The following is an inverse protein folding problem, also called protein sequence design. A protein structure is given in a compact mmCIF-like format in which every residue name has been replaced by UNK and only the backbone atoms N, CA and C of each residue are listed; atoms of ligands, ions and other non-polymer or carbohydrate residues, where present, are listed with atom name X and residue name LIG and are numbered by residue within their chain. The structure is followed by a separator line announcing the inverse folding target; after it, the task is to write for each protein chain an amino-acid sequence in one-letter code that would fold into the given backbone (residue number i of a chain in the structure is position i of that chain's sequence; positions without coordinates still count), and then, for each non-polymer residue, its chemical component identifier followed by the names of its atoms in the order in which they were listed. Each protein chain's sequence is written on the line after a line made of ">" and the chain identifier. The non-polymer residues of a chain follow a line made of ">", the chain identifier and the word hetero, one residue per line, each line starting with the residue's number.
data_IF_810764581934
#
_entry.id   IF_810764581934
#
_cell.length_a   1.000
_cell.length_b   1.000
_cell.length_c   1.000
_cell.angle_alpha   90.00
_cell.angle_beta   90.00
_cell.angle_gamma   90.00
#
_symmetry.space_group_name_H-M   'P 1'
#
loop_
_entity.id
_entity.type
_entity.pdbx_description
1 polymer ?
#
# COMPACT_ATOMS: atom_id res chain seq x y z
N UNK A 1 -28.49 -27.19 4.21
CA UNK A 1 -26.97 -27.07 3.86
C UNK A 1 -26.98 -26.06 2.68
N UNK A 2 -25.97 -24.86 3.15
CA UNK A 2 -25.24 -23.97 2.19
C UNK A 2 -24.28 -24.81 1.93
N UNK A 3 -24.68 -24.54 -0.23
CA UNK A 3 -23.34 -24.79 -0.38
C UNK A 3 -22.33 -24.33 -0.25
N UNK A 4 -21.11 -25.55 -0.19
CA UNK A 4 -19.89 -25.12 0.06
C UNK A 4 -19.25 -24.68 -1.11
N UNK A 5 -19.49 -23.00 -0.72
CA UNK A 5 -18.70 -22.37 -2.33
C UNK A 5 -17.21 -22.98 -2.06
N UNK A 6 -16.87 -23.25 -3.54
CA UNK A 6 -15.89 -23.91 -3.56
C UNK A 6 -14.62 -22.74 -4.65
N UNK A 7 -13.80 -21.79 -3.92
CA UNK A 7 -13.37 -21.07 -4.05
C UNK A 7 -11.62 -21.55 -4.43
N UNK A 8 -11.61 -21.54 -5.29
CA UNK A 8 -9.38 -22.38 -5.59
C UNK A 8 -9.00 -21.35 -5.33
N UNK A 9 -7.36 -21.58 -4.95
CA UNK A 9 -6.70 -20.57 -5.03
C UNK A 9 -5.62 -20.24 -6.13
N UNK A 10 -5.35 -19.47 -6.48
CA UNK A 10 -4.42 -19.16 -8.11
C UNK A 10 -2.98 -19.39 -7.37
N UNK A 11 -2.46 -20.31 -8.20
CA UNK A 11 -1.12 -20.41 -7.89
C UNK A 11 -0.32 -21.02 -6.42
N UNK A 12 -0.94 -21.35 -5.66
CA UNK A 12 -0.31 -21.50 -3.73
C UNK A 12 0.69 -22.24 -3.58
N UNK A 13 1.03 -22.70 -5.00
CA UNK A 13 2.24 -24.21 -4.97
C UNK A 13 3.85 -23.20 -4.88
N UNK A 14 3.28 -21.88 -5.30
CA UNK A 14 4.53 -21.00 -6.02
C UNK A 14 4.98 -20.38 -4.99
N UNK A 15 4.21 -20.51 -3.34
CA UNK A 15 4.19 -19.99 -2.24
C UNK A 15 5.17 -20.78 -1.14
N UNK A 16 6.33 -21.34 -0.91
CA UNK A 16 6.30 -22.06 -0.20
C UNK A 16 6.46 -21.94 1.49
N UNK A 17 6.35 -20.75 1.39
CA UNK A 17 5.74 -20.57 3.28
C UNK A 17 4.56 -20.78 3.82
N UNK A 18 3.28 -21.10 2.27
CA UNK A 18 2.03 -21.83 2.97
C UNK A 18 2.73 -23.20 3.46
N UNK A 19 3.25 -24.24 2.85
CA UNK A 19 3.63 -25.33 3.42
C UNK A 19 3.97 -25.47 4.77
N UNK A 20 4.23 -24.82 5.28
CA UNK A 20 4.91 -24.54 6.99
C UNK A 20 3.42 -25.15 7.69
N UNK A 21 3.59 -25.78 9.19
CA UNK A 21 2.78 -26.30 9.83
C UNK A 21 3.44 -25.33 11.31
N UNK A 22 2.19 -24.38 11.64
CA UNK A 22 2.26 -23.59 13.08
C UNK A 22 1.60 -24.17 13.78
N UNK A 23 1.89 -24.69 15.46
CA UNK A 23 1.33 -25.76 16.41
C UNK A 23 0.66 -26.93 16.31
N UNK A 24 1.35 -27.11 15.43
CA UNK A 24 0.78 -28.86 14.49
C UNK A 24 -0.21 -28.81 13.57
N UNK A 25 -0.78 -27.34 13.23
CA UNK A 25 -1.55 -26.87 12.29
C UNK A 25 -0.89 -26.81 10.75
N UNK A 26 -1.71 -26.96 9.90
CA UNK A 26 -1.28 -26.39 8.70
C UNK A 26 -1.55 -24.63 8.50
N UNK A 27 -0.38 -23.93 8.14
CA UNK A 27 -1.13 -22.63 7.76
C UNK A 27 -1.89 -21.98 7.24
N UNK A 28 -2.77 -21.02 7.88
CA UNK A 28 -3.69 -20.25 7.04
C UNK A 28 -3.16 -18.73 6.87
N UNK A 29 -2.51 -17.80 6.40
CA UNK A 29 -2.51 -16.53 6.03
C UNK A 29 -3.13 -15.71 5.72
N UNK A 30 -3.30 -14.84 6.69
CA UNK A 30 -4.45 -13.97 6.13
C UNK A 30 -3.95 -12.59 6.96
N UNK A 31 -2.99 -12.16 6.94
CA UNK A 31 -2.39 -11.06 7.20
C UNK A 31 -1.39 -10.04 6.18
N UNK A 32 -2.31 -10.41 5.29
CA UNK A 32 -1.84 -9.81 3.35
C UNK A 32 -1.57 -8.49 3.56
N UNK A 33 -2.78 -7.65 4.00
CA UNK A 33 -2.20 -6.53 4.08
C UNK A 33 -1.62 -5.80 4.99
N UNK A 34 -0.53 -6.22 5.91
CA UNK A 34 0.66 -6.43 6.34
C UNK A 34 1.79 -6.35 5.71
N UNK A 35 1.87 -7.69 4.99
CA UNK A 35 2.84 -7.97 3.66
C UNK A 35 2.13 -9.14 3.33
N UNK A 36 2.74 -9.23 2.04
CA UNK A 36 2.23 -10.53 1.45
C UNK A 36 3.08 -11.62 1.36
N UNK A 37 3.15 -12.77 0.92
CA UNK A 37 4.10 -13.82 0.94
C UNK A 37 4.85 -13.89 -0.07
N UNK A 38 6.22 -13.98 -1.14
CA UNK A 38 6.70 -14.17 -1.68
C UNK A 38 6.88 -15.40 -2.50
N UNK A 39 6.70 -15.33 -3.93
CA UNK A 39 6.40 -16.37 -4.64
C UNK A 39 8.19 -16.72 -5.27
N UNK A 40 8.24 -18.27 -5.28
CA UNK A 40 9.50 -18.93 -5.54
C UNK A 40 10.21 -17.93 -6.56
N UNK A 41 9.65 -17.12 -7.75
CA UNK A 41 10.58 -16.59 -9.00
C UNK A 41 11.10 -15.19 -8.19
N UNK A 42 10.54 -14.98 -6.80
CA UNK A 42 10.85 -13.62 -6.57
C UNK A 42 12.08 -13.82 -5.91
N UNK A 43 11.93 -14.40 -4.62
CA UNK A 43 13.06 -15.38 -3.80
C UNK A 43 14.38 -15.57 -4.63
N UNK A 44 14.28 -16.39 -5.80
CA UNK A 44 15.03 -16.74 -6.47
C UNK A 44 15.64 -15.50 -7.42
N UNK A 45 15.33 -14.61 -7.70
CA UNK A 45 15.68 -13.43 -8.39
C UNK A 45 16.73 -12.79 -7.47
N UNK A 46 16.09 -12.39 -6.14
CA UNK A 46 17.62 -11.82 -4.85
C UNK A 46 18.88 -13.41 -4.93
N UNK A 47 18.39 -14.12 -4.55
CA UNK A 47 19.41 -15.42 -4.41
C UNK A 47 20.40 -15.37 -6.13
N UNK A 48 19.74 -14.91 -6.78
CA UNK A 48 20.78 -14.81 -8.40
C UNK A 48 21.41 -13.86 -8.22
N UNK A 49 20.77 -12.61 -7.68
CA UNK A 49 21.48 -11.34 -7.89
C UNK A 49 22.74 -11.23 -7.13
N UNK A 50 22.49 -11.81 -5.63
CA UNK A 50 23.47 -11.57 -5.12
C UNK A 50 25.04 -12.63 -5.39
N UNK A 51 24.43 -13.94 -5.79
CA UNK A 51 25.37 -15.06 -5.90
C UNK A 51 25.92 -14.53 -7.20
N UNK A 52 25.40 -14.17 -7.86
CA UNK A 52 26.11 -14.15 -10.04
C UNK A 52 26.37 -13.14 -10.25
N UNK A 53 25.45 -11.83 -9.72
CA UNK A 53 25.19 -10.91 -10.77
C UNK A 53 25.51 -9.12 -9.67
N UNK A 54 25.85 -9.29 -8.68
CA UNK A 54 26.30 -8.08 -7.54
C UNK A 54 27.90 -7.20 -8.21
N UNK A 55 26.81 -6.11 -8.36
CA UNK A 55 27.65 -5.07 -8.62
C UNK A 55 27.07 -3.80 -8.09
N UNK A 56 27.18 -2.68 -8.24
CA UNK A 56 26.98 -1.09 -8.22
C UNK A 56 26.17 -1.15 -9.57
N UNK A 57 25.60 -0.17 -9.74
CA UNK A 57 24.96 0.46 -11.18
C UNK A 57 25.21 1.91 -11.25
N UNK A 58 24.83 1.84 -12.63
CA UNK A 58 24.78 3.58 -13.32
C UNK A 58 26.16 3.50 -13.58
N UNK A 59 27.15 4.14 -12.79
CA UNK A 59 28.64 4.85 -12.99
C UNK A 59 29.73 3.51 -13.43
N UNK A 60 29.34 2.09 -13.31
CA UNK A 60 30.56 1.30 -13.68
C UNK A 60 30.73 0.96 -15.36
N UNK A 61 31.61 0.87 -15.89
CA UNK A 61 32.30 0.68 -17.40
C UNK A 61 31.94 -1.13 -17.27
N UNK A 62 32.47 -2.04 -16.41
CA UNK A 62 32.70 -3.21 -16.13
C UNK A 62 31.06 -4.09 -16.83
N UNK A 63 31.35 -5.04 -17.22
CA UNK A 63 30.25 -5.79 -17.50
C UNK A 63 28.91 -6.25 -16.19
N UNK A 64 29.47 -6.31 -14.83
CA UNK A 64 28.33 -6.80 -14.12
C UNK A 64 27.82 -5.41 -13.74
N UNK A 65 28.37 -4.09 -13.91
CA UNK A 65 27.75 -2.76 -13.19
C UNK A 65 26.36 -2.80 -14.61
N UNK A 66 27.07 -2.66 -16.17
CA UNK A 66 26.46 -2.68 -17.08
C UNK A 66 25.36 -3.59 -17.02
N UNK A 67 25.53 -4.37 -16.69
CA UNK A 67 24.43 -6.20 -16.82
C UNK A 67 23.49 -5.57 -15.38
N UNK A 68 23.48 -5.48 -13.74
CA UNK A 68 22.76 -4.70 -12.91
C UNK A 68 22.20 -3.54 -13.30
N UNK A 69 22.64 -2.41 -13.96
CA UNK A 69 22.10 -1.40 -14.46
C UNK A 69 21.06 -1.67 -15.28
N UNK A 70 21.45 -2.04 -16.55
CA UNK A 70 20.09 -2.86 -17.31
C UNK A 70 18.93 -3.12 -16.52
N UNK A 71 19.26 -4.41 -15.41
CA UNK A 71 18.23 -4.61 -15.06
C UNK A 71 17.26 -3.76 -13.75
N UNK A 72 17.67 -2.79 -13.81
CA UNK A 72 17.31 -2.30 -12.59
C UNK A 72 16.48 -0.67 -13.14
N UNK A 73 17.10 -0.59 -14.14
CA UNK A 73 15.52 0.04 -15.19
C UNK A 73 14.87 -0.60 -15.87
N UNK A 74 15.06 -1.73 -16.36
CA UNK A 74 14.40 -3.23 -16.88
C UNK A 74 13.14 -2.83 -15.81
N UNK A 75 13.14 -3.04 -14.22
CA UNK A 75 12.22 -2.78 -13.32
C UNK A 75 11.72 -1.44 -13.51
N UNK A 76 11.89 -0.60 -13.60
CA UNK A 76 11.42 1.09 -13.54
C UNK A 76 10.50 0.98 -14.81
N UNK A 77 10.84 0.65 -15.86
CA UNK A 77 10.00 0.14 -17.52
C UNK A 77 8.46 -0.73 -16.83
N UNK A 78 9.00 -1.68 -16.09
CA UNK A 78 7.89 -2.66 -15.96
C UNK A 78 7.28 -2.00 -14.60
N UNK A 79 6.93 -0.78 -13.88
CA UNK A 79 6.85 0.28 -12.74
C UNK A 79 5.48 0.53 -13.58
N UNK A 80 6.82 1.43 -14.97
CA UNK A 80 6.18 2.21 -15.64
C UNK A 80 5.22 1.89 -16.37
N UNK A 81 5.09 0.42 -16.86
CA UNK A 81 3.97 -0.23 -17.64
C UNK A 81 3.14 -0.56 -16.36
N UNK A 82 2.85 -1.17 -15.76
CA UNK A 82 2.19 -1.71 -14.30
C UNK A 82 1.17 -0.35 -14.43
N UNK A 83 1.73 0.97 -13.66
CA UNK A 83 0.72 2.04 -13.57
C UNK A 83 0.31 2.82 -14.80
N UNK A 84 0.38 2.31 -15.95
CA UNK A 84 0.56 3.40 -16.75
C UNK A 84 0.79 4.51 -16.99
N UNK A 85 2.37 4.97 -16.46
CA UNK A 85 3.09 6.34 -16.22
C UNK A 85 3.42 6.83 -17.50
N UNK A 86 3.05 7.64 -18.16
CA UNK A 86 3.45 8.49 -19.33
C UNK A 86 5.09 8.75 -19.83
N UNK A 87 5.94 8.74 -18.78
CA UNK A 87 7.34 9.01 -18.63
C UNK A 87 7.76 8.01 -17.83
N UNK A 88 9.27 7.38 -18.05
CA UNK A 88 9.94 6.58 -16.75
C UNK A 88 10.53 7.32 -15.55
N UNK A 89 11.23 8.25 -16.28
CA UNK A 89 11.42 9.44 -15.16
C UNK A 89 10.52 9.88 -13.81
N UNK A 90 9.40 9.88 -14.28
CA UNK A 90 8.09 9.96 -12.82
C UNK A 90 8.20 9.05 -11.70
N UNK A 91 8.97 7.37 -12.11
CA UNK A 91 8.89 6.43 -11.11
C UNK A 91 10.47 6.55 -10.70
N UNK A 92 10.34 6.84 -9.34
CA UNK A 92 11.00 7.36 -8.07
C UNK A 92 10.96 5.93 -7.50
N UNK A 93 12.37 5.00 -7.25
CA UNK A 93 12.48 4.25 -6.14
C UNK A 93 12.58 5.06 -4.41
N UNK A 94 11.90 4.35 -3.90
CA UNK A 94 12.13 4.77 -2.40
C UNK A 94 12.22 3.66 -1.96
N UNK A 95 11.83 3.50 -0.53
CA UNK A 95 12.28 2.75 0.37
C UNK A 95 11.11 1.84 0.78
N UNK A 96 9.96 2.64 0.45
CA UNK A 96 8.65 2.47 0.57
C UNK A 96 7.28 3.25 0.64
N UNK A 97 5.88 2.78 0.47
CA UNK A 97 4.73 4.33 0.25
C UNK A 97 5.29 5.12 1.77
N UNK A 98 5.86 4.55 3.18
CA UNK A 98 6.33 5.91 3.95
C UNK A 98 6.92 6.67 3.36
N UNK A 99 8.14 6.67 2.30
CA UNK A 99 9.44 7.30 2.00
C UNK A 99 8.74 8.04 1.05
N UNK A 100 7.83 7.27 -0.04
CA UNK A 100 7.56 7.66 -0.72
C UNK A 100 6.61 9.46 -0.46
N UNK A 101 5.61 9.25 0.15
CA UNK A 101 4.92 10.23 1.13
C UNK A 101 5.61 11.38 1.79
N UNK A 102 6.58 10.84 2.43
CA UNK A 102 7.36 11.93 3.28
C UNK A 102 8.44 12.73 2.16
N UNK A 103 9.05 11.78 1.05
CA UNK A 103 9.36 13.05 -0.09
C UNK A 103 8.67 13.71 -0.27
N UNK A 104 7.44 13.68 -0.95
CA UNK A 104 6.56 14.17 -1.39
C UNK A 104 5.98 15.39 -0.49
N UNK A 105 5.44 14.90 1.06
CA UNK A 105 5.40 16.17 1.89
C UNK A 105 6.41 16.70 2.57
N UNK A 106 7.79 16.78 2.44
CA UNK A 106 8.87 17.22 2.33
C UNK A 106 9.00 17.98 1.07
N UNK A 107 9.12 18.03 0.29
CA UNK A 107 9.88 18.39 -1.28
C UNK A 107 8.65 19.06 -1.67
N UNK A 108 7.38 18.52 -1.95
CA UNK A 108 6.13 19.56 -2.31
C UNK A 108 5.72 20.85 -1.31
N UNK A 109 6.08 20.78 -0.06
CA UNK A 109 5.79 21.81 1.10
C UNK A 109 7.33 23.14 0.78
N UNK A 110 8.14 22.70 0.72
CA UNK A 110 9.08 23.45 0.40
C UNK A 110 8.58 24.79 -0.53
N UNK A 111 7.65 23.97 -1.69
CA UNK A 111 7.30 25.07 -2.75
C UNK A 111 5.72 25.41 -2.65
N UNK A 112 4.49 24.92 -1.95
CA UNK A 112 3.19 25.05 -2.52
C UNK A 112 3.07 25.40 -0.99
N UNK A 113 3.61 24.97 0.07
CA UNK A 113 2.48 25.24 1.49
C UNK A 113 3.28 26.59 2.22
N UNK A 114 2.09 27.67 2.35
CA UNK A 114 2.54 28.76 3.34
C UNK A 114 1.75 28.26 4.51
N UNK A 115 2.00 29.67 5.49
CA UNK A 115 1.11 29.57 6.83
C UNK A 115 -0.43 29.71 6.18
N UNK A 116 -0.92 29.19 7.32
CA UNK A 116 -2.56 29.22 7.34
C UNK A 116 -3.43 28.43 6.06
N UNK A 117 -2.80 27.29 5.06
CA UNK A 117 -3.10 26.58 4.11
C UNK A 117 -3.45 25.47 4.55
N UNK A 118 -4.58 24.14 4.17
CA UNK A 118 -5.27 23.46 4.39
C UNK A 118 -4.57 22.61 3.25
N UNK A 119 -3.96 21.03 4.71
CA UNK A 119 -3.96 20.09 3.87
C UNK A 119 -5.38 18.86 4.18
N UNK A 120 -5.79 18.23 3.21
CA UNK A 120 -7.05 17.30 3.46
C UNK A 120 -6.30 15.81 3.71
N UNK A 121 -6.96 15.19 4.69
CA UNK A 121 -6.72 13.65 4.99
C UNK A 121 -7.72 13.24 5.43
N UNK A 122 -7.77 11.39 4.77
CA UNK A 122 -9.49 11.23 5.06
C UNK A 122 -8.70 10.37 6.44
N UNK A 123 -10.25 10.71 7.51
CA UNK A 123 -10.28 9.69 8.58
C UNK A 123 -9.63 7.88 8.65
N UNK A 124 -9.98 7.39 7.29
CA UNK A 124 -9.02 5.90 7.37
C UNK A 124 -7.88 6.27 6.92
N UNK A 125 -7.14 7.20 6.60
CA UNK A 125 -5.66 7.03 6.42
C UNK A 125 -4.66 6.29 7.14
N UNK A 126 -3.94 5.36 6.76
CA UNK A 126 -2.46 4.90 7.34
C UNK A 126 -2.14 5.98 7.93
N UNK A 127 -0.87 5.92 8.76
CA UNK A 127 -0.28 6.60 9.84
C UNK A 127 0.88 7.22 8.68
N UNK A 128 1.22 6.60 7.97
CA UNK A 128 2.07 7.10 6.90
C UNK A 128 1.99 7.70 5.84
N UNK A 129 0.15 7.99 5.76
CA UNK A 129 -0.28 9.32 5.05
C UNK A 129 -1.09 10.59 6.20
N UNK A 130 -0.65 10.51 7.39
CA UNK A 130 -0.83 11.21 8.33
C UNK A 130 -0.23 12.04 8.91
N UNK A 131 1.24 11.41 9.26
CA UNK A 131 2.03 12.43 10.42
C UNK A 131 3.15 12.56 9.07
N UNK A 132 3.37 12.32 8.08
CA UNK A 132 4.31 13.36 7.05
C UNK A 132 3.69 14.76 7.52
N UNK A 133 2.49 15.13 6.54
CA UNK A 133 1.40 16.01 6.62
C UNK A 133 1.30 16.76 7.77
N UNK A 134 1.45 16.16 9.28
CA UNK A 134 1.08 16.86 10.17
C UNK A 134 2.97 17.46 10.40
N UNK A 135 4.15 16.96 9.85
CA UNK A 135 5.10 17.42 9.98
C UNK A 135 5.10 18.76 9.35
N UNK A 136 4.89 18.47 8.09
CA UNK A 136 5.09 19.56 6.80
C UNK A 136 4.39 20.46 7.82
N UNK A 137 3.06 20.38 8.07
CA UNK A 137 2.36 21.57 8.70
C UNK A 137 2.42 22.48 9.73
N UNK A 138 3.40 21.71 10.20
CA UNK A 138 3.84 22.42 11.89
C UNK A 138 4.96 23.27 11.37
N UNK A 139 6.00 22.80 10.82
CA UNK A 139 6.93 23.54 9.65
C UNK A 139 6.70 24.55 9.31
N UNK A 140 5.73 24.70 7.97
CA UNK A 140 4.73 25.44 7.72
C UNK A 140 3.83 26.81 8.07
N UNK A 141 3.58 26.31 9.09
CA UNK A 141 2.44 27.06 9.40
C UNK A 141 0.88 26.64 8.91
N UNK A 142 0.89 25.63 8.14
CA UNK A 142 -0.50 25.03 7.82
C UNK A 142 -0.87 24.16 8.72
N UNK A 143 -2.34 23.81 8.44
CA UNK A 143 -3.25 22.90 9.19
C UNK A 143 -3.51 21.63 8.27
N UNK A 144 -3.47 20.72 9.04
CA UNK A 144 -4.46 19.22 8.51
C UNK A 144 -5.58 19.21 9.04
N UNK A 145 -6.72 18.91 8.49
CA UNK A 145 -7.83 18.91 8.15
C UNK A 145 -8.46 17.20 8.15
N UNK A 146 -9.06 16.60 8.96
CA UNK A 146 -9.55 15.61 8.68
C UNK A 146 -11.05 15.49 7.53
N UNK A 147 -11.18 14.62 6.29
CA UNK A 147 -12.14 14.34 5.38
C UNK A 147 -12.68 13.07 6.30
N UNK A 148 -14.23 13.57 6.62
CA UNK A 148 -14.73 12.39 7.65
C UNK A 148 -15.35 11.72 6.58
N UNK A 149 -15.82 10.26 7.46
CA UNK A 149 -16.55 8.97 7.12
C UNK A 149 -18.29 8.90 7.49
N UNK A 150 -19.00 7.81 6.73
CA UNK A 150 -19.91 7.37 7.34
C UNK A 150 -19.71 6.21 8.08
N UNK A 151 -20.99 5.87 8.67
CA UNK A 151 -20.39 4.18 9.71
C UNK A 151 -20.63 2.61 8.70
N UNK A 152 -20.79 3.24 7.41
CA UNK A 152 -20.08 1.86 6.76
C UNK A 152 -18.83 2.15 6.46
N UNK A 153 -18.44 3.01 6.41
CA UNK A 153 -16.77 3.10 6.19
C UNK A 153 -16.25 3.74 4.93
N UNK A 154 -17.43 4.47 3.93
CA UNK A 154 -17.51 5.55 3.11
C UNK A 154 -17.27 6.67 3.05
N UNK A 155 -16.14 7.66 2.15
CA UNK A 155 -16.42 9.40 2.73
C UNK A 155 -17.95 9.80 2.56
N UNK A 156 -18.08 10.88 3.33
CA UNK A 156 -18.89 11.86 3.27
C UNK A 156 -19.02 12.73 2.28
N UNK A 157 -19.30 12.66 1.36
CA UNK A 157 -18.86 13.25 0.05
C UNK A 157 -19.37 14.69 -0.12
N UNK A 158 -20.46 15.11 0.55
CA UNK A 158 -20.67 16.52 1.11
C UNK A 158 -19.86 17.36 2.20
N UNK A 159 -19.96 16.81 3.01
CA UNK A 159 -18.61 16.88 3.84
C UNK A 159 -17.04 17.18 3.07
N UNK A 160 -16.87 16.72 1.92
CA UNK A 160 -15.47 16.60 1.25
C UNK A 160 -15.86 17.72 0.77
N UNK A 161 -17.28 17.89 0.13
CA UNK A 161 -17.15 19.20 -1.18
C UNK A 161 -17.11 20.23 -0.58
N UNK A 162 -17.71 20.29 0.97
CA UNK A 162 -17.67 21.64 1.61
C UNK A 162 -15.70 22.25 2.37
N UNK A 163 -15.27 21.22 2.95
CA UNK A 163 -13.73 21.23 3.07
C UNK A 163 -13.54 22.24 1.92
N UNK A 164 -13.42 21.43 0.58
CA UNK A 164 -12.59 21.84 -0.56
C UNK A 164 -12.97 23.24 -0.85
N UNK A 165 -14.56 24.09 -0.63
CA UNK A 165 -15.23 25.51 -1.24
C UNK A 165 -13.87 26.32 -0.56
N UNK A 166 -12.74 25.92 0.71
CA UNK A 166 -11.76 27.24 0.76
C UNK A 166 -10.43 27.04 0.27
N UNK A 167 -10.58 28.40 -0.05
CA UNK A 167 -9.34 28.27 -1.25
C UNK A 167 -7.80 27.76 -0.75
N UNK A 168 -7.88 27.46 0.60
CA UNK A 168 -6.78 27.01 1.19
C UNK A 168 -6.04 26.10 1.37
N UNK A 169 -6.95 25.15 0.58
CA UNK A 169 -6.69 23.88 0.65
C UNK A 169 -5.33 24.08 -0.59
N UNK A 170 -4.29 23.23 -0.60
CA UNK A 170 -3.32 22.73 -1.01
C UNK A 170 -2.85 21.42 -1.85
N UNK A 171 -3.40 20.63 -0.88
CA UNK A 171 -3.29 19.29 -0.97
C UNK A 171 -4.38 18.36 -0.40
N UNK A 172 -4.90 17.19 -0.92
CA UNK A 172 -5.43 15.93 -0.75
C UNK A 172 -4.70 15.16 -0.72
N UNK A 173 -4.64 14.45 0.21
CA UNK A 173 -3.67 13.18 0.24
C UNK A 173 -4.71 11.72 1.02
N UNK A 174 -5.36 10.81 -0.03
CA UNK A 174 -5.99 9.88 0.35
C UNK A 174 -6.10 8.19 -0.19
N UNK A 175 -6.11 7.64 0.99
CA UNK A 175 -5.64 5.65 0.47
C UNK A 175 -6.38 5.40 -0.54
N UNK A 176 -6.13 5.26 -1.51
CA UNK A 176 -7.06 4.55 -2.62
C UNK A 176 -7.88 3.36 -2.30
N UNK A 177 -7.15 2.30 -1.16
CA UNK A 177 -7.83 1.23 -0.66
C UNK A 177 -7.51 1.29 0.78
N UNK A 178 -8.96 0.90 1.46
CA UNK A 178 -8.56 1.48 2.93
C UNK A 178 -7.43 0.24 3.57
N UNK A 179 -6.53 0.22 4.50
CA UNK A 179 -6.35 -1.06 4.68
C UNK A 179 -6.48 -2.04 5.59
N UNK A 180 -7.90 -0.91 6.34
CA UNK A 180 -8.50 -1.41 7.73
C UNK A 180 -10.08 -2.08 7.21
N UNK A 181 -10.95 -1.02 6.41
CA UNK A 181 -11.97 -1.24 5.94
C UNK A 181 -12.04 -1.83 4.59
N UNK A 182 -10.92 -1.72 4.27
CA UNK A 182 -11.26 -2.42 2.67
C UNK A 182 -11.52 -1.34 2.07
N UNK A 183 -12.39 -0.12 2.28
CA UNK A 183 -13.04 0.19 1.27
C UNK A 183 -12.34 1.23 0.30
N UNK A 184 -12.68 0.84 -1.26
CA UNK A 184 -12.21 1.18 -2.07
C UNK A 184 -12.84 2.82 -2.64
N UNK A 185 -12.12 3.88 -2.53
CA UNK A 185 -12.42 5.65 -2.65
C UNK A 185 -12.41 5.51 -4.01
N UNK A 186 -13.29 6.13 -4.91
CA UNK A 186 -13.27 6.68 -6.06
C UNK A 186 -12.53 8.37 -5.75
N UNK A 187 -11.10 7.66 -5.94
CA UNK A 187 -9.90 8.66 -5.83
C UNK A 187 -9.70 9.43 -7.45
N UNK A 188 -10.14 8.91 -8.51
CA UNK A 188 -10.52 9.98 -10.08
C UNK A 188 -11.74 10.85 -9.71
N UNK A 189 -12.86 10.76 -9.24
CA UNK A 189 -13.84 11.78 -8.63
C UNK A 189 -12.87 12.56 -7.81
N UNK A 190 -12.58 12.18 -6.57
CA UNK A 190 -12.19 12.98 -5.50
C UNK A 190 -10.73 14.00 -6.46
N UNK A 191 -10.30 13.16 -6.87
CA UNK A 191 -8.71 14.00 -7.78
C UNK A 191 -9.48 15.30 -8.53
N UNK A 192 -10.44 14.72 -9.27
CA UNK A 192 -10.91 16.09 -10.22
C UNK A 192 -12.22 17.37 -9.46
N UNK A 193 -12.43 16.96 -7.97
CA UNK A 193 -13.17 17.80 -7.18
C UNK A 193 -12.05 18.69 -6.77
N UNK A 194 -10.59 17.90 -6.36
CA UNK A 194 -9.83 18.58 -5.68
C UNK A 194 -8.53 19.77 -6.73
N UNK A 195 -8.98 19.32 -7.84
CA UNK A 195 -8.31 19.87 -9.05
C UNK A 195 -9.07 20.76 -9.21
N UNK A 196 -10.92 20.70 -9.46
CA UNK A 196 -11.27 22.25 -9.68
C UNK A 196 -11.32 23.22 -8.88
N UNK A 197 -10.65 23.03 -7.82
CA UNK A 197 -10.56 23.84 -6.73
C UNK A 197 -8.59 24.47 -6.13
N UNK A 198 -8.05 23.78 -7.28
CA UNK A 198 -6.39 24.04 -7.65
C UNK A 198 -5.84 23.06 -6.13
N UNK A 199 -6.23 22.25 -5.97
CA UNK A 199 -5.54 21.68 -5.01
C UNK A 199 -4.68 20.61 -5.06
N UNK A 200 -3.66 20.32 -5.28
CA UNK A 200 -2.87 18.86 -5.44
C UNK A 200 -3.65 17.43 -4.91
N UNK A 201 -3.16 15.82 -5.65
CA UNK A 201 -3.83 15.36 -4.96
C UNK A 201 -2.87 14.19 -5.17
N UNK A 202 -2.42 13.58 -3.58
CA UNK A 202 -1.39 12.65 -3.38
C UNK A 202 -2.71 11.36 -3.15
N UNK A 203 -2.32 10.47 -4.02
CA UNK A 203 -2.78 8.63 -3.88
C UNK A 203 -2.14 7.76 -3.02
N UNK A 204 -2.79 7.21 -1.97
CA UNK A 204 -1.63 5.86 -1.02
C UNK A 204 -2.26 4.53 -2.10
N UNK A 205 -1.73 4.16 -2.32
CA UNK A 205 -1.77 2.98 -3.70
C UNK A 205 -1.13 1.50 -2.95
N UNK A 206 -1.23 1.99 -1.35
CA UNK A 206 -0.18 0.44 -1.39
C UNK A 206 -1.39 -0.52 -1.04
N UNK A 207 -2.53 -0.57 -0.78
CA UNK A 207 -3.31 -1.62 -0.78
C UNK A 207 -4.48 -1.57 -2.13
N UNK A 208 -3.84 -1.26 -3.33
CA UNK A 208 -4.48 -0.98 -4.33
C UNK A 208 -3.65 -1.85 -5.31
N UNK A 209 -2.24 -1.57 -5.35
CA UNK A 209 -1.31 -2.27 -6.60
C UNK A 209 -1.37 -3.44 -6.89
N UNK A 210 -1.88 -4.41 -5.81
CA UNK A 210 -1.54 -5.43 -6.10
C UNK A 210 -3.02 -6.34 -6.40
N UNK A 211 -3.67 -5.49 -6.02
CA UNK A 211 -5.44 -5.89 -5.83
C UNK A 211 -6.48 -5.40 -7.09
N UNK A 212 -5.62 -4.65 -7.94
CA UNK A 212 -6.94 -3.88 -9.00
C UNK A 212 -5.61 -2.90 -10.01
N UNK A 213 -6.02 -2.88 -11.72
CA UNK A 213 -5.44 -1.91 -12.35
C UNK A 213 -5.15 -0.55 -11.36
N UNK A 214 -4.60 -0.51 -12.20
CA UNK A 214 -3.74 1.22 -11.59
C UNK A 214 -3.82 1.86 -12.90
N UNK A 215 -4.17 2.89 -12.98
CA UNK A 215 -3.74 3.91 -14.66
C UNK A 215 -3.36 5.79 -14.38
N UNK A 216 -2.56 5.68 -13.77
CA UNK A 216 -2.53 7.05 -13.25
C UNK A 216 -2.99 8.34 -13.95
N UNK A 217 -2.94 8.00 -14.81
CA UNK A 217 -3.29 9.10 -15.87
C UNK A 217 -4.68 9.06 -15.63
N UNK A 218 -5.89 8.38 -16.41
CA UNK A 218 -6.74 8.11 -15.70
C UNK A 218 -7.40 8.37 -14.42
N UNK A 219 -6.81 8.09 -13.30
CA UNK A 219 -6.55 8.96 -11.79
C UNK A 219 -6.53 10.09 -11.90
N UNK A 220 -5.60 10.71 -13.01
CA UNK A 220 -5.32 12.26 -12.69
C UNK A 220 -4.78 12.98 -11.30
N UNK A 221 -4.28 11.68 -10.97
CA UNK A 221 -3.70 12.08 -9.47
C UNK A 221 -2.46 12.65 -10.08
N UNK A 222 -1.95 13.63 -8.83
CA UNK A 222 -0.67 14.10 -9.06
C UNK A 222 0.84 13.56 -8.22
N UNK A 223 0.50 12.27 -7.47
CA UNK A 223 1.46 11.58 -6.80
C UNK A 223 0.58 10.26 -6.32
N UNK A 224 1.25 9.24 -6.88
CA UNK A 224 1.05 7.79 -6.42
C UNK A 224 1.42 6.99 -5.66
N UNK A 225 2.02 6.33 -4.94
CA UNK A 225 2.47 5.60 -3.43
C UNK A 225 2.55 4.14 -3.26
N UNK A 226 3.03 3.39 -3.73
CA UNK A 226 2.87 1.99 -2.95
C UNK A 226 4.27 1.30 -2.23
N UNK A 227 4.40 0.16 -1.94
CA UNK A 227 4.99 -0.85 -1.36
C UNK A 227 5.15 -1.48 -2.01
N UNK A 228 6.56 -2.51 -2.26
CA UNK A 228 6.76 -3.46 -3.06
C UNK A 228 6.55 -5.13 -2.00
N UNK A 229 6.71 -4.98 -0.77
CA UNK A 229 6.19 -6.21 -0.28
C UNK A 229 4.31 -6.31 0.02
N UNK A 230 3.58 -5.64 -0.29
CA UNK A 230 2.14 -5.67 -0.36
C UNK A 230 1.95 -6.12 -1.69
N UNK A 231 2.70 -6.19 -2.60
CA UNK A 231 2.49 -6.17 -3.90
C UNK A 231 3.39 -7.71 -4.59
N UNK A 232 3.85 -8.67 -3.37
CA UNK A 232 4.72 -10.07 -3.30
C UNK A 232 6.10 -9.95 -3.70
N UNK A 233 6.75 -8.12 -3.76
CA UNK A 233 7.88 -8.25 -4.28
C UNK A 233 8.80 -8.03 -2.88
N UNK A 234 9.95 -7.77 -2.76
CA UNK A 234 10.88 -7.62 -1.56
C UNK A 234 11.01 -6.50 -0.43
N UNK A 235 11.05 -7.01 0.78
CA UNK A 235 10.50 -5.52 1.72
C UNK A 235 11.90 -4.48 1.26
N UNK A 236 12.35 -2.78 1.65
CA UNK A 236 12.65 -2.21 1.36
C UNK A 236 12.35 -1.73 -0.05
N UNK A 237 11.78 -1.73 -0.72
CA UNK A 237 11.37 -1.06 -1.73
C UNK A 237 10.24 -0.39 -1.86
N UNK A 238 9.61 0.84 -2.78
CA UNK A 238 8.14 1.06 -2.81
C UNK A 238 8.34 2.36 -4.00
N UNK A 239 7.96 3.08 -4.87
CA UNK A 239 7.46 3.30 -5.68
C UNK A 239 6.87 4.61 -5.14
N UNK A 240 7.65 6.23 -5.86
CA UNK A 240 6.58 7.13 -5.64
C UNK A 240 6.89 7.22 -7.49
N UNK A 241 5.11 7.59 -7.76
CA UNK A 241 4.92 8.18 -9.45
C UNK A 241 4.34 9.60 -8.83
N UNK A 242 4.56 10.90 -9.63
CA UNK A 242 4.17 11.86 -9.50
C UNK A 242 4.43 12.38 -11.07
N UNK A 243 3.40 13.52 -10.88
CA UNK A 243 3.66 14.17 -12.77
C UNK A 243 5.03 15.18 -13.13
N UNK A 244 5.61 14.78 -13.87
CA UNK A 244 6.81 15.51 -14.41
C UNK A 244 7.13 16.55 -13.48
N UNK A 245 6.11 17.64 -14.09
CA UNK A 245 6.28 19.20 -14.10
C UNK A 245 6.41 19.28 -12.42
N UNK A 246 5.67 18.60 -11.34
CA UNK A 246 6.08 18.78 -9.99
C UNK A 246 6.84 18.35 -9.33
N UNK A 247 7.24 16.81 -10.15
CA UNK A 247 8.81 16.17 -9.71
C UNK A 247 9.88 17.32 -9.61
N UNK A 248 10.06 17.97 -11.13
CA UNK A 248 11.16 19.07 -12.04
C UNK A 248 10.83 20.23 -10.60
N UNK A 249 9.53 20.91 -10.24
CA UNK A 249 10.08 21.92 -9.44
C UNK A 249 10.60 21.41 -7.71
N UNK A 250 10.00 20.36 -7.55
CA UNK A 250 10.15 20.03 -6.11
C UNK A 250 12.10 20.05 -5.57
N UNK A 251 12.25 20.52 -4.61
CA UNK A 251 13.54 20.85 -4.17
C UNK A 251 14.11 19.09 -3.91
N UNK A 252 15.44 18.71 -3.53
CA UNK A 252 15.54 17.41 -3.68
C UNK A 252 15.23 16.67 -1.91
N UNK A 253 14.99 15.68 -2.18
CA UNK A 253 14.45 15.45 -0.50
C UNK A 253 15.77 14.81 0.47
N UNK A 254 16.43 13.83 0.03
CA UNK A 254 17.70 13.11 0.60
C UNK A 254 18.56 13.80 -0.66
N UNK A 255 20.32 14.48 0.12
CA UNK A 255 21.47 14.91 -0.34
C UNK A 255 22.37 13.99 -0.36
N UNK A 256 23.54 13.62 -1.46
CA UNK A 256 24.18 12.31 -1.38
C UNK A 256 25.22 12.14 -2.99
N UNK A 257 25.33 10.76 -2.77
CA UNK A 257 26.08 10.65 -4.29
C UNK A 257 24.98 10.03 -5.51
N UNK A 258 25.12 9.67 -6.50
CA UNK A 258 24.07 9.71 -7.48
C UNK A 258 22.81 10.48 -7.72
N UNK A 259 22.86 11.42 -6.84
CA UNK A 259 21.44 12.60 -7.03
C UNK A 259 21.86 13.28 -7.63
N UNK A 260 23.35 13.73 -7.74
CA UNK A 260 23.87 15.49 -8.29
C UNK A 260 24.51 15.20 -9.67
N UNK A 261 24.68 16.18 -9.93
CA UNK A 261 25.66 16.21 -11.00
C UNK A 261 26.88 17.39 -11.67
N UNK A 262 26.88 18.16 -10.27
CA UNK A 262 28.33 18.70 -9.82
C UNK A 262 28.36 19.13 -8.53
N UNK A 263 29.10 18.97 -7.90
CA UNK A 263 29.37 19.13 -6.28
C UNK A 263 30.54 20.47 -6.10
N UNK A 264 30.74 21.08 -5.42
CA UNK A 264 31.83 22.03 -5.15
C UNK A 264 31.76 22.59 -3.73
N UNK A 265 32.58 22.71 -3.21
CA UNK A 265 32.42 23.75 -1.87
C UNK A 265 31.40 25.01 -1.88
N UNK A 266 31.29 25.47 -2.71
CA UNK A 266 30.59 26.88 -2.76
C UNK A 266 29.21 26.59 -3.18
N UNK A 267 28.99 25.23 -3.91
CA UNK A 267 27.63 24.64 -4.27
C UNK A 267 27.88 23.99 -4.96
N UNK A 268 26.24 22.78 -4.84
CA UNK A 268 26.23 22.10 -6.12
C UNK A 268 24.98 21.66 -6.52
N UNK A 269 25.04 21.53 -7.91
CA UNK A 269 23.95 21.08 -9.07
C UNK A 269 23.52 20.03 -8.95
N UNK A 270 22.01 19.57 -8.91
CA UNK A 270 21.25 18.05 -9.04
C UNK A 270 21.50 17.55 -10.32
N UNK A 271 21.18 16.42 -9.98
CA UNK A 271 20.65 15.88 -11.26
C UNK A 271 19.55 15.96 -11.69
N UNK A 272 18.81 15.50 -12.99
CA UNK A 272 17.57 15.29 -14.03
C UNK A 272 16.89 14.15 -12.78
N UNK A 273 15.28 13.95 -13.18
CA UNK A 273 14.94 12.91 -12.63
C UNK A 273 14.99 11.89 -13.56
N UNK A 274 15.04 10.32 -12.29
CA UNK A 274 14.80 10.21 -11.49
C UNK A 274 15.58 10.48 -10.59
N UNK A 275 16.81 10.52 -10.95
CA UNK A 275 18.28 10.44 -9.67
C UNK A 275 18.30 11.45 -8.84
N UNK A 276 17.44 12.82 -8.90
CA UNK A 276 17.25 13.56 -8.32
C UNK A 276 16.80 13.38 -6.84
N UNK A 277 16.40 12.00 -7.05
CA UNK A 277 15.63 11.68 -5.77
C UNK A 277 15.81 10.29 -5.20
N UNK A 278 16.71 9.67 -6.06
CA UNK A 278 17.08 8.43 -5.65
C UNK A 278 18.96 8.60 -4.74
N UNK A 279 19.04 9.41 -3.95
CA UNK A 279 20.22 9.76 -2.70
C UNK A 279 21.41 8.18 -2.85
N UNK A 280 22.39 8.38 -3.22
CA UNK A 280 22.93 7.47 -2.49
C UNK A 280 23.04 5.70 -3.51
N UNK A 281 23.81 4.48 -3.05
CA UNK A 281 23.51 3.80 -3.89
C UNK A 281 21.95 2.90 -3.25
N UNK A 282 21.02 2.94 -4.48
CA UNK A 282 20.02 1.89 -3.98
C UNK A 282 19.73 0.61 -3.81
N UNK A 283 18.63 0.40 -3.23
CA UNK A 283 18.64 -1.15 -3.26
C UNK A 283 18.81 -2.01 -4.00
N UNK A 284 19.46 -2.22 -4.92
CA UNK A 284 19.86 -2.47 -6.34
C UNK A 284 18.95 -4.43 -6.08
N UNK A 285 19.56 -5.35 -5.23
CA UNK A 285 19.08 -6.71 -5.67
C UNK A 285 17.14 -6.77 -5.11
N UNK A 286 17.05 -5.68 -4.70
CA UNK A 286 15.16 -5.82 -3.79
C UNK A 286 14.58 -5.47 -5.18
N UNK A 287 15.05 -4.15 -5.92
CA UNK A 287 14.80 -3.48 -7.48
C UNK A 287 14.52 -4.77 -8.42
N UNK A 288 15.90 -5.28 -8.75
CA UNK A 288 16.04 -6.18 -9.40
C UNK A 288 14.66 -7.84 -9.29
N UNK A 289 14.44 -7.99 -8.35
CA UNK A 289 13.53 -8.78 -7.45
C UNK A 289 12.30 -8.30 -7.71
N UNK A 290 12.23 -7.13 -7.52
CA UNK A 290 10.66 -6.42 -7.82
C UNK A 290 10.18 -6.69 -8.87
N UNK A 291 10.91 -7.06 -10.19
CA UNK A 291 10.29 -7.03 -11.26
C UNK A 291 9.62 -8.75 -11.38
N UNK A 292 10.66 -9.45 -11.62
CA UNK A 292 9.74 -11.09 -11.03
C UNK A 292 8.58 -10.93 -10.10
N UNK A 293 8.13 -10.00 -9.41
CA UNK A 293 7.10 -10.16 -8.76
C UNK A 293 5.92 -9.26 -9.80
N UNK A 294 6.08 -8.34 -10.44
CA UNK A 294 5.13 -7.32 -10.93
C UNK A 294 5.01 -8.33 -12.67
N UNK A 295 6.05 -8.94 -13.05
CA UNK A 295 5.60 -9.78 -14.49
C UNK A 295 5.07 -11.44 -13.76
N UNK A 296 5.41 -11.95 -12.46
CA UNK A 296 4.44 -12.73 -12.11
C UNK A 296 3.23 -12.54 -11.60
N UNK A 297 2.82 -11.31 -11.05
CA UNK A 297 1.28 -10.86 -11.45
C UNK A 297 0.66 -10.72 -12.60
N UNK A 298 1.11 -10.05 -13.38
CA UNK A 298 1.21 -9.66 -14.56
C UNK A 298 0.87 -10.99 -15.43
N UNK A 299 1.34 -11.83 -15.71
CA UNK A 299 1.34 -13.28 -15.99
C UNK A 299 -0.52 -13.93 -15.35
N UNK A 300 0.08 -13.80 -14.16
CA UNK A 300 -1.92 -14.10 -13.74
C UNK A 300 -2.62 -13.61 -13.94
N UNK A 301 -2.43 -12.41 -14.37
CA UNK A 301 -3.62 -11.12 -14.56
C UNK A 301 -4.09 -10.68 -13.31
N UNK A 302 -4.61 -9.11 -13.54
CA UNK A 302 -5.15 -8.62 -12.25
C UNK A 302 -6.74 -8.86 -12.03
N UNK A 303 -7.42 -8.71 -13.49
CA UNK A 303 -8.30 -9.29 -13.30
C UNK A 303 -9.09 -10.52 -12.70
N UNK A 304 -8.34 -11.58 -12.84
CA UNK A 304 -8.01 -12.68 -11.93
C UNK A 304 -7.94 -12.75 -10.67
N UNK A 305 -7.33 -12.03 -10.41
CA UNK A 305 -6.32 -12.09 -8.81
C UNK A 305 -7.96 -11.35 -8.43
N UNK A 306 -8.09 -9.58 -9.02
CA UNK A 306 -9.37 -9.48 -8.53
C UNK A 306 -10.75 -9.89 -8.12
N UNK A 307 -10.80 -10.97 -8.87
CA UNK A 307 -12.01 -11.71 -9.19
C UNK A 307 -11.81 -12.95 -7.77
N UNK A 308 -10.91 -13.31 -7.99
CA UNK A 308 -10.57 -14.54 -6.90
C UNK A 308 -11.16 -14.05 -5.46
N UNK A 309 -10.57 -13.07 -5.48
CA UNK A 309 -10.52 -12.40 -4.12
C UNK A 309 -11.89 -11.45 -3.78
N UNK A 310 -12.55 -10.94 -4.62
CA UNK A 310 -13.69 -10.59 -4.46
C UNK A 310 -14.97 -12.00 -3.88
N UNK A 311 -14.54 -12.91 -4.75
CA UNK A 311 -15.66 -13.74 -4.15
C UNK A 311 -14.94 -13.92 -2.64
N UNK A 312 -13.59 -14.59 -2.67
CA UNK A 312 -13.28 -14.75 -0.68
C UNK A 312 -13.82 -14.30 0.23
N UNK A 313 -13.60 -12.56 -0.10
CA UNK A 313 -14.33 -11.49 0.88
C UNK A 313 -16.25 -11.69 0.93
N UNK A 314 -16.28 -11.79 -0.09
CA UNK A 314 -17.65 -11.59 -0.44
C UNK A 314 -18.46 -13.08 0.43
N UNK A 315 -17.28 -14.01 0.97
CA UNK A 315 -17.74 -15.72 1.37
C UNK A 315 -17.59 -15.43 2.64
N UNK A 316 -16.22 -14.86 3.11
CA UNK A 316 -15.72 -14.26 4.68
C UNK A 316 -16.68 -13.71 5.13
N UNK A 317 -17.37 -12.50 4.68
CA UNK A 317 -18.31 -11.55 5.09
C UNK A 317 -19.22 -12.18 5.12
N UNK A 318 -19.92 -13.11 4.18
CA UNK A 318 -21.34 -14.24 4.89
C UNK A 318 -21.00 -14.93 6.21
N UNK A 319 -19.90 -15.40 6.04
CA UNK A 319 -19.90 -16.65 6.96
C UNK A 319 -19.59 -15.60 8.31
N UNK A 320 -18.60 -14.71 8.23
CA UNK A 320 -18.16 -14.09 9.59
C UNK A 320 -19.35 -13.36 10.38
N UNK A 321 -20.79 -12.83 9.12
CA UNK A 321 -22.08 -12.11 9.62
C UNK A 321 -22.66 -13.04 10.38
N UNK A 322 -22.49 -14.60 10.22
CA UNK A 322 -23.18 -15.82 11.09
C UNK A 322 -22.71 -16.00 12.35
N UNK A 323 -21.76 -15.46 12.52
CA UNK A 323 -21.17 -15.64 14.02
C UNK A 323 -21.67 -14.22 14.98
N UNK A 324 -22.17 -15.28 15.93
CA UNK A 324 -23.32 -14.13 17.11
C UNK A 324 -22.29 -13.29 17.45
N UNK A 325 -22.70 -12.22 17.86
CA UNK A 325 -21.89 -11.63 18.39
C UNK A 325 -20.21 -10.90 17.85
N UNK A 326 -20.49 -11.12 16.52
CA UNK A 326 -18.77 -10.83 15.67
C UNK A 326 -19.60 -9.48 14.77
N UNK A 327 -18.95 -8.34 15.09
CA UNK A 327 -19.59 -7.10 13.86
C UNK A 327 -18.35 -6.96 13.21
N UNK A 328 -18.37 -6.74 12.18
CA UNK A 328 -17.31 -6.26 11.06
C UNK A 328 -17.03 -4.95 11.28
N UNK A 329 -16.30 -4.01 11.19
CA UNK A 329 -16.13 -2.75 10.42
C UNK A 329 -15.49 -2.48 9.09
N UNK A 330 -16.34 -2.08 8.45
CA UNK A 330 -16.35 -1.39 7.38
C UNK A 330 -17.30 -2.19 6.36
N UNK A 331 -18.62 -2.08 5.93
CA UNK A 331 -19.43 -2.04 4.98
C UNK A 331 -19.47 -1.75 4.17
N UNK A 332 -18.74 -0.78 3.26
CA UNK A 332 -18.89 -0.04 2.12
C UNK A 332 -19.18 -1.03 1.11
N UNK A 333 -20.06 -0.52 0.05
CA UNK A 333 -20.17 -1.08 -1.19
C UNK A 333 -19.61 -1.60 -2.21
N UNK A 334 -18.48 -1.26 -1.71
CA UNK A 334 -17.00 -1.31 -3.05
C UNK A 334 -15.66 -1.32 -1.72
N UNK A 335 -15.29 -2.66 -1.92
CA UNK A 335 -14.37 -3.31 -1.07
C UNK A 335 -13.23 -4.58 -1.30
N UNK A 336 -12.47 -4.30 -0.90
CA UNK A 336 -11.07 -4.99 -1.44
C UNK A 336 -11.16 -6.19 -0.32
N UNK A 337 -9.62 -7.30 -0.43
CA UNK A 337 -9.59 -8.15 0.11
C UNK A 337 -9.43 -8.31 1.24
N UNK A 338 -10.22 -7.61 2.51
CA UNK A 338 -9.50 -7.02 3.79
C UNK A 338 -11.81 -7.15 4.75
N UNK A 339 -11.12 -7.80 5.74
CA UNK A 339 -12.51 -7.91 6.90
C UNK A 339 -12.09 -7.92 8.13
N UNK A 340 -11.99 -6.43 8.71
CA UNK A 340 -11.83 -6.00 10.22
C UNK A 340 -13.24 -6.34 11.00
N UNK A 341 -12.89 -6.69 11.98
CA UNK A 341 -13.86 -7.33 12.95
C UNK A 341 -13.70 -7.55 14.46
N UNK A 342 -14.78 -6.97 15.21
CA UNK A 342 -14.76 -6.89 16.58
C UNK A 342 -16.03 -8.19 17.26
N UNK A 343 -15.17 -8.71 18.60
CA UNK A 343 -16.33 -9.73 18.91
C UNK A 343 -16.76 -9.34 20.21
N UNK A 344 -18.02 -9.45 20.72
CA UNK A 344 -18.60 -8.91 22.06
C UNK A 344 -17.67 -10.28 23.17
N UNK A 345 -17.42 -9.27 24.00
CA UNK A 345 -16.93 -10.61 25.57
C UNK A 345 -15.34 -10.90 25.17
N UNK A 346 -14.91 -10.66 23.54
CA UNK A 346 -13.24 -10.75 23.65
C UNK A 346 -12.31 -9.95 22.90
N UNK A 347 -11.29 -9.49 23.81
CA UNK A 347 -10.34 -8.20 23.57
C UNK A 347 -9.68 -8.91 22.40
N UNK A 348 -9.57 -8.13 21.15
CA UNK A 348 -8.79 -8.23 19.90
C UNK A 348 -7.60 -9.46 20.01
N UNK A 349 -6.80 -9.10 20.96
CA UNK A 349 -5.51 -9.12 21.16
C UNK A 349 -5.54 -10.80 21.83
N UNK A 350 -6.92 -11.64 22.63
CA UNK A 350 -6.91 -12.57 22.46
C UNK A 350 -7.28 -13.53 21.94
N UNK A 351 -8.22 -13.02 20.87
CA UNK A 351 -8.69 -13.73 19.40
C UNK A 351 -7.47 -14.00 18.57
N UNK A 352 -6.31 -13.19 18.24
CA UNK A 352 -5.27 -13.25 17.99
C UNK A 352 -4.58 -14.24 18.21
N UNK A 353 -4.07 -14.48 20.24
CA UNK A 353 -3.57 -15.54 20.05
C UNK A 353 -4.11 -16.95 19.81
N UNK A 354 -5.16 -17.08 20.31
CA UNK A 354 -6.17 -18.34 20.15
C UNK A 354 -6.16 -18.60 18.82
N UNK A 355 -6.33 -17.78 17.41
CA UNK A 355 -6.44 -18.07 16.11
C UNK A 355 -4.72 -18.52 15.37
N UNK A 356 -3.72 -17.89 16.23
CA UNK A 356 -2.23 -18.19 15.84
C UNK A 356 -2.35 -19.94 16.20
N UNK A 357 -2.82 -19.91 17.81
CA UNK A 357 -2.66 -21.49 18.48
C UNK A 357 -3.62 -22.77 16.88
N UNK A 358 -4.44 -21.95 16.62
CA UNK A 358 -4.84 -22.58 15.56
C UNK A 358 -4.39 -22.87 14.09
N UNK A 359 -3.13 -21.97 14.10
CA UNK A 359 -2.23 -21.74 12.60
C UNK A 359 -3.12 -20.92 12.07
N UNK A 360 -3.86 -19.88 12.26
CA UNK A 360 -4.87 -19.27 11.21
C UNK A 360 -3.95 -17.55 11.84
N UNK A 361 -3.14 -17.57 11.18
CA UNK A 361 -2.41 -15.65 11.23
C UNK A 361 -2.94 -14.74 11.03
N UNK A 362 -3.65 -13.94 11.67
CA UNK A 362 -4.87 -12.48 11.30
C UNK A 362 -3.71 -11.43 12.05
N UNK A 363 -4.30 -10.23 11.66
CA UNK A 363 -3.70 -8.61 12.96
C UNK A 363 -4.73 -8.86 13.73
N UNK A 364 -4.62 -8.14 14.81
CA UNK A 364 -4.63 -7.63 15.87
C UNK A 364 -4.38 -6.32 16.62
N UNK A 365 -5.06 -5.22 16.68
CA UNK A 365 -4.82 -4.09 16.97
C UNK A 365 -4.93 -3.12 16.44
N UNK A 366 -4.21 -1.76 15.74
CA UNK A 366 -4.91 -0.57 15.41
C UNK A 366 -4.57 -0.22 13.90
N UNK A 367 -3.84 -1.20 13.39
CA UNK A 367 -3.68 -1.27 12.16
C UNK A 367 -3.01 -0.43 11.86
N UNK A 368 -2.06 0.73 12.47
CA UNK A 368 -1.93 1.71 12.31
C UNK A 368 -2.68 2.95 11.47
N UNK A 369 -4.11 2.86 12.10
CA UNK A 369 -5.24 3.46 11.76
C UNK A 369 -6.14 4.41 13.00
N UNK A 370 -5.30 4.88 14.21
CA UNK A 370 -5.81 5.17 14.80
C UNK A 370 -6.98 5.89 15.02
N UNK A 371 -6.51 7.20 14.07
CA UNK A 371 -8.14 8.16 14.06
C UNK A 371 -9.41 7.39 13.49
N UNK A 372 -9.21 6.23 13.26
CA UNK A 372 -10.25 5.40 12.63
C UNK A 372 -10.78 4.80 13.60
N UNK A 373 -9.81 3.86 14.93
CA UNK A 373 -10.34 3.10 15.76
C UNK A 373 -11.32 4.42 16.76
N UNK A 374 -10.72 5.57 17.15
CA UNK A 374 -11.21 6.41 17.58
C UNK A 374 -12.44 6.99 16.97
N UNK A 375 -12.99 6.99 15.56
CA UNK A 375 -14.29 7.02 14.76
C UNK A 375 -15.25 5.85 15.46
N UNK A 376 -14.99 4.85 15.29
CA UNK A 376 -15.54 3.81 15.58
C UNK A 376 -16.02 3.38 16.90
N UNK A 377 -15.01 4.14 17.74
CA UNK A 377 -15.29 4.24 19.51
C UNK A 377 -14.57 2.32 19.70
N UNK A 378 -13.86 2.24 18.94
CA UNK A 378 -13.22 0.31 19.24
C UNK A 378 -11.68 0.86 19.84
N UNK A 379 -11.25 0.01 21.13
CA UNK A 379 -9.77 0.20 20.66
C UNK A 379 -8.91 -0.41 20.03
N UNK A 380 -9.55 -1.80 19.55
CA UNK A 380 -9.10 -1.98 18.35
C UNK A 380 -9.47 -3.01 17.69
N UNK A 381 -9.57 -3.96 16.31
CA UNK A 381 -9.57 -5.10 15.49
C UNK A 381 -9.28 -6.08 15.09
N UNK A 382 -9.64 -7.43 15.11
CA UNK A 382 -8.85 -8.31 14.52
C UNK A 382 -9.42 -7.82 13.04
N UNK A 383 -8.23 -8.38 12.02
CA UNK A 383 -8.40 -8.33 11.04
C UNK A 383 -7.93 -9.63 9.77
N UNK A 384 -8.57 -10.04 9.21
CA UNK A 384 -8.12 -11.22 8.38
C UNK A 384 -8.11 -10.01 7.22
N UNK A 385 -7.10 -10.89 6.31
CA UNK A 385 -7.08 -9.57 4.49
C UNK A 385 -6.27 -10.83 3.87
N UNK A 386 -7.23 -11.24 3.31
CA UNK A 386 -6.65 -12.40 1.45
C UNK A 386 -6.08 -11.86 0.83
N UNK A 387 -5.75 -13.04 -0.17
CA UNK A 387 -4.86 -12.82 -1.52
C UNK A 387 -5.44 -13.74 -2.19
N UNK A 388 -5.34 -13.75 -3.53
CA UNK A 388 -5.28 -14.52 -4.64
C UNK A 388 -5.05 -16.43 -4.38
N UNK A 389 -3.64 -16.15 -3.33
CA UNK A 389 -3.50 -17.87 -3.26
C UNK A 389 -4.10 -18.64 -2.02
N UNK A 390 -4.88 -17.40 -1.29
CA UNK A 390 -6.20 -17.98 -0.41
C UNK A 390 -7.46 -18.98 -1.32
N UNK A 391 -8.45 -19.56 -0.29
CA UNK A 391 -9.36 -20.75 -1.01
C UNK A 391 -10.51 -20.54 0.80
N UNK A 392 -11.40 -20.64 -0.28
CA UNK A 392 -12.65 -21.63 0.67
C UNK A 392 -12.50 -21.81 2.05
N UNK A 393 -11.43 -23.13 2.18
CA UNK A 393 -10.91 -23.55 3.22
C UNK A 393 -10.35 -23.23 4.20
N UNK A 394 -9.75 -22.19 3.72
CA UNK A 394 -8.73 -20.59 4.82
C UNK A 394 -9.73 -20.00 5.25
N UNK A 395 -10.65 -19.87 4.59
CA UNK A 395 -12.06 -18.98 5.46
C UNK A 395 -13.24 -20.09 6.16
N UNK A 396 -13.07 -20.66 6.02
CA UNK A 396 -13.85 -21.71 6.57
C UNK A 396 -12.37 -22.23 8.22
N UNK A 397 -11.76 -22.11 8.03
CA UNK A 397 -10.31 -22.45 9.20
C UNK A 397 -10.41 -21.11 9.95
N UNK A 398 -10.78 -19.89 8.94
CA UNK A 398 -11.12 -18.91 9.99
C UNK A 398 -11.99 -18.64 10.80
N UNK A 399 -13.08 -19.29 10.09
CA UNK A 399 -14.48 -19.39 11.38
C UNK A 399 -14.45 -20.20 11.73
N UNK A 400 -14.05 -21.23 11.78
CA UNK A 400 -13.85 -22.70 12.89
C UNK A 400 -13.08 -22.33 14.22
N UNK A 401 -11.79 -21.05 14.19
CA UNK A 401 -10.87 -21.00 15.01
C UNK A 401 -11.46 -19.64 15.94
N UNK A 402 -12.10 -19.13 15.31
CA UNK A 402 -13.45 -18.03 15.67
C UNK A 402 -14.39 -18.47 16.88
N UNK A 403 -15.18 -19.25 16.24
CA UNK A 403 -16.36 -20.25 17.18
C UNK A 403 -15.33 -20.81 18.13
N UNK A 404 -14.25 -21.73 18.02
CA UNK A 404 -13.57 -21.80 19.55
C UNK A 404 -12.93 -20.61 20.28
N UNK A 405 -13.04 -19.90 19.97
CA UNK A 405 -12.19 -18.73 20.20
C UNK A 405 -13.41 -17.96 21.16
N UNK A 406 -14.44 -17.98 20.52
CA UNK A 406 -16.03 -17.88 21.22
C UNK A 406 -16.34 -18.62 22.43
N UNK A 407 -15.79 -19.92 22.19
CA UNK A 407 -15.91 -20.88 23.57
C UNK A 407 -15.26 -20.99 24.79
N UNK A 408 -14.16 -20.13 24.21
CA UNK A 408 -12.91 -19.67 25.46
C UNK A 408 -13.00 -19.03 26.53
N UNK A 409 -13.55 -17.57 25.59
CA UNK A 409 -13.42 -16.40 26.16
C UNK A 409 -15.38 -15.94 26.49
#
# INVERSE_FOLDING_TARGET
>A
MSEKENIEALHRSDFLALDQSIHGHPLVYLDNAATTLKPSVVVESIKNHYAKETANVHRGIHFLSAMGTQKYEATREAVKNLIHSPHLEEVIFTKGTTDAINLVAHSWSEIYLQEGDEILVSTMEHHSNIVPWQIAAQKKGAIVKEIPINDQGEILEDRYQELLSSSKVKMVAMAHVSNTLGTINDVKKYAKWAHEKGAHFLVDGAQSIAHMKVDVQDLDCDFFAFSAHKMFGPTGVGVLWGKKTLLEEMPPYQGGGAMIKEVKFEGTTFNELPEKFEAGTPHIAGVIAFKSAIDYMLEIGLDRISQVEDQLVKYATKKLSEIKGLRIIGTAQDKASVVSFVMEGAHPHDLGMILDEQGVAIRTGHHCTQPLMNRFNVPATARASFCFYNNSEDVDRLVSALKKAQELL
#
